data_IF_975381279334
#
_entry.id   IF_975381279334
#
_cell.length_a   1.000
_cell.length_b   1.000
_cell.length_c   1.000
_cell.angle_alpha   90.00
_cell.angle_beta   90.00
_cell.angle_gamma   90.00
#
_symmetry.space_group_name_H-M   'P 1'
#
loop_
_entity.id
_entity.type
_entity.pdbx_description
1 polymer ?
#
# COMPACT_ATOMS: atom_id res chain seq x y z
N UNK A 1 -2.32 15.52 3.93
CA UNK A 1 -2.32 14.47 4.95
C UNK A 1 -2.68 12.47 4.83
N UNK A 2 -3.31 12.61 4.02
CA UNK A 2 -3.81 11.02 3.47
C UNK A 2 -2.36 10.14 3.18
N UNK A 3 -1.76 11.13 1.82
CA UNK A 3 -0.91 11.23 0.93
C UNK A 3 0.74 11.16 2.02
N UNK A 4 0.68 11.51 2.96
CA UNK A 4 2.07 11.18 3.43
C UNK A 4 2.11 10.49 4.60
N UNK A 5 0.77 9.23 4.65
CA UNK A 5 0.51 8.20 5.80
C UNK A 5 0.59 7.28 4.60
N UNK A 6 -0.01 7.23 3.74
CA UNK A 6 0.32 6.33 2.22
C UNK A 6 1.66 6.02 2.09
N UNK A 7 2.62 7.45 1.75
CA UNK A 7 4.13 7.03 1.41
C UNK A 7 4.89 6.28 2.80
N UNK A 8 4.29 6.86 3.97
CA UNK A 8 5.00 6.18 5.01
C UNK A 8 4.93 4.68 5.34
N UNK A 9 3.11 3.83 4.68
CA UNK A 9 3.06 2.97 4.59
C UNK A 9 3.65 1.33 3.72
N UNK A 10 4.48 2.19 3.08
CA UNK A 10 4.81 1.04 1.58
C UNK A 10 5.89 0.26 2.23
N UNK A 11 7.11 1.35 3.13
CA UNK A 11 8.14 0.25 3.76
C UNK A 11 7.43 -0.48 4.25
N UNK A 12 6.59 -0.47 5.59
CA UNK A 12 6.00 -0.86 6.57
C UNK A 12 5.14 -2.20 6.02
N UNK A 13 4.61 -2.18 5.23
CA UNK A 13 4.02 -3.33 3.95
C UNK A 13 5.08 -4.23 3.69
N UNK A 14 5.81 -3.42 2.64
CA UNK A 14 7.44 -3.89 1.97
C UNK A 14 7.77 -4.95 2.70
N UNK A 15 8.54 -4.72 4.21
CA UNK A 15 9.03 -5.24 5.19
C UNK A 15 8.25 -6.48 5.11
N UNK A 16 6.87 -5.93 5.92
CA UNK A 16 5.92 -6.71 6.98
C UNK A 16 5.61 -7.99 6.19
N UNK A 17 4.70 -8.13 4.72
CA UNK A 17 4.49 -8.79 3.77
C UNK A 17 5.83 -9.83 3.56
N UNK A 18 7.04 -9.51 3.67
CA UNK A 18 8.41 -10.53 3.06
C UNK A 18 8.46 -11.42 4.12
N UNK A 19 8.27 -10.99 5.46
CA UNK A 19 8.09 -11.69 6.51
C UNK A 19 7.24 -13.21 6.84
N UNK A 20 5.77 -12.46 6.30
CA UNK A 20 4.73 -13.41 6.63
C UNK A 20 3.25 -12.90 5.85
N UNK A 21 2.66 -13.84 5.02
CA UNK A 21 1.12 -13.54 4.25
C UNK A 21 0.75 -12.31 5.62
N UNK A 22 0.25 -11.59 5.23
CA UNK A 22 -0.17 -10.30 6.14
C UNK A 22 -1.46 -9.73 5.53
N UNK A 23 -2.37 -8.99 5.74
CA UNK A 23 -3.82 -8.46 5.99
C UNK A 23 -3.49 -7.22 6.05
N UNK A 24 -3.57 -6.38 5.56
CA UNK A 24 -4.40 -5.31 5.77
C UNK A 24 -5.22 -3.84 5.64
N UNK A 25 -5.79 -3.82 6.46
CA UNK A 25 -7.45 -2.71 6.76
C UNK A 25 -6.68 -1.64 6.41
N UNK A 26 -7.46 -0.65 5.34
CA UNK A 26 -7.26 0.40 5.19
C UNK A 26 -8.61 0.88 5.02
N UNK A 27 -8.79 2.40 5.13
CA UNK A 27 -10.31 3.15 4.79
C UNK A 27 -9.98 3.51 3.03
N UNK A 28 -11.57 3.39 2.52
CA UNK A 28 -11.04 3.61 1.12
C UNK A 28 -10.87 4.71 0.26
N UNK A 29 -10.78 5.98 1.42
CA UNK A 29 -9.86 6.80 1.00
C UNK A 29 -8.77 6.42 0.88
N UNK A 30 -7.67 5.64 1.09
CA UNK A 30 -6.55 5.59 0.91
C UNK A 30 -6.40 5.01 -0.27
N UNK A 31 -6.86 3.88 -1.06
CA UNK A 31 -6.76 3.59 -2.10
C UNK A 31 -6.92 4.45 -3.41
N UNK A 32 -7.67 5.72 -3.45
CA UNK A 32 -7.70 6.31 -4.79
C UNK A 32 -6.63 7.13 -5.31
N UNK A 33 -6.53 7.51 -6.41
CA UNK A 33 -5.57 8.55 -6.95
C UNK A 33 -4.06 8.13 -7.14
N UNK A 34 -2.96 8.87 -7.71
CA UNK A 34 -1.88 8.45 -7.65
C UNK A 34 -1.34 8.62 -6.56
N UNK A 35 -1.54 8.77 -5.65
CA UNK A 35 -0.67 8.69 -4.33
C UNK A 35 -1.43 7.73 -3.41
N UNK A 36 -2.52 7.14 -3.58
CA UNK A 36 -3.13 5.95 -2.97
C UNK A 36 -2.30 4.74 -3.12
N UNK A 37 -2.77 3.92 -2.36
CA UNK A 37 -1.65 2.81 -1.33
C UNK A 37 -1.87 1.83 -2.56
N UNK A 38 -2.52 1.84 -3.88
CA UNK A 38 -2.48 0.42 -4.67
C UNK A 38 -1.59 0.85 -5.70
N UNK A 39 -1.95 2.18 -5.68
CA UNK A 39 -0.49 2.35 -7.01
C UNK A 39 0.61 3.00 -6.54
N UNK A 40 0.82 3.50 -5.37
CA UNK A 40 1.92 3.59 -4.64
C UNK A 40 3.13 2.34 -4.02
N UNK A 41 2.61 1.20 -4.23
CA UNK A 41 2.55 -0.51 -4.19
C UNK A 41 3.15 -0.82 -5.86
N UNK A 42 2.82 -0.45 -6.50
CA UNK A 42 2.61 -0.53 -7.72
C UNK A 42 4.61 -0.12 -8.09
N UNK A 43 4.06 1.18 -7.84
CA UNK A 43 5.01 1.98 -8.14
C UNK A 43 6.88 1.69 -7.22
N UNK A 44 6.58 0.99 -6.21
CA UNK A 44 7.46 -0.43 -5.46
C UNK A 44 7.80 -1.26 -6.26
N UNK A 45 7.31 -1.23 -7.15
CA UNK A 45 7.82 -2.61 -7.81
C UNK A 45 6.20 -4.06 -7.17
N UNK A 46 5.21 -3.48 -6.69
CA UNK A 46 4.70 -5.03 -6.30
C UNK A 46 3.59 -5.03 -7.26
N UNK A 47 3.58 -6.42 -7.94
CA UNK A 47 1.87 -6.69 -8.56
C UNK A 47 1.16 -6.42 -7.68
N UNK A 48 0.04 -5.93 -7.94
CA UNK A 48 -1.48 -6.10 -7.23
C UNK A 48 -2.59 -6.44 -8.19
N UNK A 49 -3.04 -7.50 -7.38
CA UNK A 49 -3.86 -7.85 -8.61
C UNK A 49 -5.55 -7.97 -7.77
N UNK A 50 -6.34 -7.61 -9.02
CA UNK A 50 -7.54 -7.65 -7.74
C UNK A 50 -8.50 -9.13 -7.48
N UNK A 51 -8.68 -9.20 -6.27
CA UNK A 51 -9.29 -10.73 -6.68
C UNK A 51 -11.38 -10.85 -6.80
#
# INVERSE_FOLDING_TARGET
FLVNRNKKWIPVISTTSREKPTFFGVGAAHLIGENGVINLLRKSGFTVEAM
#
